data_IF_357938866153
#
_entry.id   IF_357938866153
#
_cell.length_a   1.000
_cell.length_b   1.000
_cell.length_c   1.000
_cell.angle_alpha   90.00
_cell.angle_beta   90.00
_cell.angle_gamma   90.00
#
_symmetry.space_group_name_H-M   'P 1'
#
loop_
_entity.id
_entity.type
_entity.pdbx_description
1 polymer ?
#
# COMPACT_ATOMS: atom_id res chain seq x y z
N UNK A 1 8.15 -7.69 -35.88
CA UNK A 1 9.31 -8.04 -34.75
C UNK A 1 8.85 -9.37 -34.11
N UNK A 2 10.12 -10.31 -34.08
CA UNK A 2 8.93 -11.87 -33.74
C UNK A 2 8.57 -11.95 -32.12
N UNK A 3 8.95 -10.97 -31.62
CA UNK A 3 7.94 -10.98 -30.35
C UNK A 3 6.37 -10.72 -30.38
N UNK A 4 5.97 -10.11 -31.43
CA UNK A 4 4.52 -9.74 -31.55
C UNK A 4 3.37 -10.71 -32.01
N UNK A 5 2.61 -11.25 -31.21
CA UNK A 5 1.59 -12.31 -31.13
C UNK A 5 1.12 -12.48 -32.61
N UNK A 6 1.03 -13.23 -33.30
CA UNK A 6 0.63 -13.84 -34.09
C UNK A 6 -0.94 -15.16 -34.19
N UNK A 7 -1.44 -15.14 -33.43
CA UNK A 7 -2.60 -16.01 -33.63
C UNK A 7 -2.68 -16.20 -31.59
N UNK A 8 -3.92 -16.88 -31.50
CA UNK A 8 -4.64 -16.52 -29.87
C UNK A 8 -4.86 -15.36 -29.65
N UNK A 9 -5.33 -15.53 -28.00
CA UNK A 9 -5.76 -13.92 -27.54
C UNK A 9 -5.09 -13.32 -25.88
N UNK A 10 -4.87 -11.99 -25.56
CA UNK A 10 -3.97 -11.57 -24.78
C UNK A 10 -3.81 -9.86 -24.70
N UNK A 11 -3.12 -9.59 -23.90
CA UNK A 11 -2.90 -8.19 -23.49
C UNK A 11 -1.53 -8.16 -24.67
N UNK A 12 -1.33 -7.20 -25.41
CA UNK A 12 -0.18 -6.48 -25.87
C UNK A 12 0.22 -5.39 -24.78
N UNK A 13 1.29 -4.61 -24.09
CA UNK A 13 1.11 -4.15 -23.05
C UNK A 13 2.61 -3.23 -23.91
N UNK A 14 1.57 -2.16 -23.35
CA UNK A 14 3.26 -1.02 -24.55
C UNK A 14 3.19 0.02 -23.04
N UNK A 15 4.38 -0.39 -22.57
CA UNK A 15 4.99 0.44 -20.74
C UNK A 15 5.97 1.60 -21.50
N UNK A 16 5.30 2.37 -20.75
CA UNK A 16 6.53 3.75 -21.66
C UNK A 16 6.05 4.29 -22.87
N UNK A 17 4.86 4.39 -22.84
CA UNK A 17 4.79 4.87 -24.30
C UNK A 17 4.85 6.16 -24.48
N UNK A 18 4.84 7.13 -23.88
CA UNK A 18 5.01 8.42 -24.00
C UNK A 18 6.83 8.97 -23.61
N UNK A 19 7.70 7.91 -23.39
CA UNK A 19 8.91 8.19 -23.49
C UNK A 19 9.43 7.95 -24.55
N UNK A 20 8.44 7.22 -25.80
CA UNK A 20 9.26 6.52 -26.84
C UNK A 20 9.35 8.21 -27.86
N UNK A 21 10.72 8.28 -28.44
CA UNK A 21 11.28 9.27 -29.59
C UNK A 21 9.30 9.09 -30.57
N UNK A 22 9.61 10.39 -30.95
CA UNK A 22 8.08 10.71 -31.86
C UNK A 22 8.22 9.58 -32.91
N UNK A 23 9.39 9.15 -33.71
CA UNK A 23 9.30 8.47 -34.84
C UNK A 23 8.94 6.83 -34.57
N UNK A 24 9.58 6.59 -33.18
CA UNK A 24 8.66 4.83 -32.26
C UNK A 24 6.87 5.24 -32.70
N UNK A 25 6.89 6.81 -31.81
CA UNK A 25 5.11 6.88 -31.65
C UNK A 25 4.47 7.18 -32.99
N UNK A 26 4.77 7.16 -34.12
CA UNK A 26 4.03 6.85 -35.38
C UNK A 26 3.94 5.88 -35.89
N UNK A 27 4.68 4.55 -35.28
CA UNK A 27 5.04 3.22 -35.70
C UNK A 27 3.67 2.82 -34.20
N UNK A 28 4.07 3.00 -32.92
CA UNK A 28 2.85 2.69 -32.55
C UNK A 28 1.42 2.78 -33.05
N UNK A 29 1.30 4.17 -32.84
CA UNK A 29 0.16 4.96 -33.73
C UNK A 29 -0.51 3.83 -34.69
N UNK A 30 0.17 3.82 -35.43
CA UNK A 30 -0.48 2.55 -36.54
C UNK A 30 -0.81 1.74 -36.14
N UNK A 31 -0.05 0.62 -35.00
CA UNK A 31 -0.36 -0.13 -34.36
C UNK A 31 -1.74 -0.41 -33.47
N UNK A 32 -1.67 0.83 -32.77
CA UNK A 32 -3.01 1.31 -32.30
C UNK A 32 -4.46 1.59 -33.28
N UNK A 33 -3.98 1.85 -33.91
CA UNK A 33 -5.07 2.76 -35.02
C UNK A 33 -5.66 1.69 -35.72
N UNK A 34 -4.70 0.89 -36.53
CA UNK A 34 -5.15 0.50 -37.72
C UNK A 34 -4.84 -1.20 -37.15
N UNK A 35 -4.59 -1.60 -36.08
CA UNK A 35 -4.39 -3.08 -35.37
C UNK A 35 -2.72 -3.65 -36.39
N UNK A 36 -2.09 -2.55 -37.14
CA UNK A 36 -1.67 -2.87 -37.99
C UNK A 36 -0.02 -2.14 -37.73
N UNK A 37 1.20 -2.94 -38.08
CA UNK A 37 2.25 -2.35 -38.34
C UNK A 37 3.52 -2.28 -39.49
N UNK A 38 3.65 -1.87 -40.62
CA UNK A 38 4.15 -2.82 -41.85
C UNK A 38 2.84 -3.71 -42.82
N UNK A 39 3.55 -5.07 -42.64
CA UNK A 39 2.56 -6.44 -42.62
C UNK A 39 2.38 -6.89 -42.05
N UNK A 40 2.31 -6.98 -40.37
CA UNK A 40 1.70 -7.39 -39.11
C UNK A 40 0.33 -6.87 -38.76
N UNK A 41 -0.59 -7.62 -38.83
CA UNK A 41 -1.46 -7.24 -38.24
C UNK A 41 -2.01 -7.65 -36.71
N UNK A 42 -2.33 -7.17 -35.55
CA UNK A 42 -2.84 -7.69 -34.51
C UNK A 42 -3.88 -8.42 -34.31
N UNK A 43 -3.83 -9.81 -33.76
CA UNK A 43 -5.12 -10.82 -33.83
C UNK A 43 -6.12 -10.70 -32.87
N UNK A 44 -7.45 -10.31 -33.50
CA UNK A 44 -8.65 -10.22 -33.11
C UNK A 44 -8.93 -10.61 -31.45
N UNK A 45 -8.45 -11.39 -30.84
CA UNK A 45 -8.45 -11.82 -29.52
C UNK A 45 -7.11 -11.13 -28.69
N UNK A 46 -6.49 -10.10 -29.14
CA UNK A 46 -5.82 -9.00 -28.63
C UNK A 46 -6.02 -7.94 -28.38
N UNK A 47 -6.19 -7.20 -26.77
CA UNK A 47 -6.28 -6.20 -26.50
C UNK A 47 -4.55 -5.10 -26.74
N UNK A 48 -5.25 -3.92 -26.71
CA UNK A 48 -3.74 -3.21 -26.65
C UNK A 48 -3.86 -2.41 -25.83
N UNK A 49 -3.18 -2.37 -24.39
CA UNK A 49 -2.92 -1.34 -23.30
C UNK A 49 -1.80 -0.42 -23.49
N UNK A 50 -1.59 0.47 -22.85
CA UNK A 50 -0.41 1.29 -22.78
C UNK A 50 -0.25 1.93 -21.60
N UNK A 51 0.90 1.87 -21.06
CA UNK A 51 1.05 3.01 -19.60
C UNK A 51 1.91 4.07 -19.93
N UNK A 52 2.07 5.14 -19.13
CA UNK A 52 2.79 6.66 -19.91
C UNK A 52 2.61 7.46 -18.20
N UNK A 53 3.51 8.05 -17.72
CA UNK A 53 3.61 8.65 -16.75
C UNK A 53 2.84 9.97 -17.23
N UNK A 54 2.93 10.69 -16.17
CA UNK A 54 2.05 12.22 -16.58
C UNK A 54 3.16 12.88 -17.00
N UNK A 55 2.43 14.16 -17.52
CA UNK A 55 3.78 15.42 -18.05
C UNK A 55 4.31 16.31 -16.64
N UNK A 56 3.33 16.17 -15.49
CA UNK A 56 3.79 16.29 -14.07
C UNK A 56 5.10 15.83 -13.26
N UNK A 57 4.67 14.59 -13.97
CA UNK A 57 5.72 13.47 -13.40
C UNK A 57 7.09 13.85 -14.04
N UNK A 58 7.08 14.04 -14.90
CA UNK A 58 8.79 14.07 -15.81
C UNK A 58 8.91 15.14 -16.38
N UNK A 59 10.22 15.39 -16.55
CA UNK A 59 10.99 16.55 -18.06
C UNK A 59 10.93 16.06 -19.11
N UNK A 60 11.25 14.71 -19.40
CA UNK A 60 11.38 14.03 -20.40
C UNK A 60 9.97 13.30 -21.05
N UNK A 61 8.72 13.85 -20.91
CA UNK A 61 7.60 12.98 -21.86
C UNK A 61 7.14 13.34 -22.98
N UNK A 62 6.87 12.84 -24.23
CA UNK A 62 6.62 13.44 -25.07
C UNK A 62 5.00 13.84 -25.21
N UNK A 63 3.94 14.39 -25.67
CA UNK A 63 2.76 14.57 -25.52
C UNK A 63 2.34 13.31 -26.25
N UNK A 64 1.29 12.57 -26.03
CA UNK A 64 0.69 11.95 -26.64
C UNK A 64 -0.01 12.97 -27.76
N UNK A 65 0.10 12.57 -28.79
CA UNK A 65 -0.89 13.54 -29.53
C UNK A 65 -2.53 13.42 -29.65
N UNK A 66 -3.42 14.23 -29.29
CA UNK A 66 -4.30 14.41 -29.32
C UNK A 66 -5.30 13.50 -29.96
N UNK A 67 -5.64 12.99 -31.21
CA UNK A 67 -5.76 12.02 -32.16
C UNK A 67 -5.66 10.78 -31.25
N UNK A 68 -4.50 10.49 -30.63
CA UNK A 68 -3.79 9.40 -30.57
C UNK A 68 -4.77 9.03 -28.95
N UNK A 69 -4.67 10.09 -28.32
CA UNK A 69 -5.05 9.91 -27.20
C UNK A 69 -6.64 9.65 -27.03
N UNK A 70 -7.29 10.60 -27.74
CA UNK A 70 -9.27 9.78 -28.51
C UNK A 70 -9.22 8.44 -28.87
N UNK A 71 -8.48 8.02 -28.28
CA UNK A 71 -8.46 6.13 -28.94
C UNK A 71 -8.33 5.07 -27.95
N UNK A 72 -7.87 5.85 -26.67
CA UNK A 72 -7.96 5.16 -25.18
C UNK A 72 -8.73 5.24 -24.70
N UNK A 73 -9.04 4.28 -23.89
CA UNK A 73 -9.88 4.79 -22.34
C UNK A 73 -9.32 4.94 -21.48
N UNK A 74 -8.88 6.14 -21.04
CA UNK A 74 -7.60 6.84 -19.93
C UNK A 74 -8.26 6.68 -18.50
N UNK A 75 -7.64 5.44 -17.80
CA UNK A 75 -7.37 5.38 -16.79
C UNK A 75 -6.55 5.59 -15.76
N UNK A 76 -6.16 6.81 -14.78
CA UNK A 76 -5.66 7.35 -14.05
C UNK A 76 -5.40 5.77 -12.77
N UNK A 77 -3.91 6.13 -12.75
CA UNK A 77 -3.51 5.43 -11.30
C UNK A 77 -3.48 6.41 -10.41
N UNK A 78 -3.33 6.42 -9.69
CA UNK A 78 -2.40 7.34 -8.10
C UNK A 78 -2.39 6.44 -6.69
N UNK A 79 -1.40 6.35 -5.73
CA UNK A 79 -0.46 5.94 -4.99
C UNK A 79 -1.54 6.69 -4.03
N UNK A 80 -1.99 5.46 -3.57
CA UNK A 80 -2.98 5.54 -2.48
C UNK A 80 -2.39 5.00 -1.00
N UNK A 81 -2.85 5.40 0.18
CA UNK A 81 -2.12 4.73 1.31
C UNK A 81 -2.44 3.54 1.86
N UNK A 82 -3.86 3.07 1.91
CA UNK A 82 -4.60 1.90 2.09
C UNK A 82 -4.35 1.29 1.12
N UNK A 83 -4.46 1.37 -0.37
CA UNK A 83 -4.11 0.17 -1.07
C UNK A 83 -2.57 -0.35 -0.52
N UNK A 84 -1.73 0.52 -0.64
CA UNK A 84 -0.14 0.59 0.04
C UNK A 84 -0.28 -0.76 1.24
N UNK A 85 -1.22 -0.17 2.02
CA UNK A 85 -1.07 -0.55 3.29
C UNK A 85 -1.70 -2.26 3.64
N UNK A 86 -2.43 -2.62 2.57
CA UNK A 86 -2.94 -3.72 2.41
C UNK A 86 -2.30 -4.81 1.82
N UNK A 87 -1.09 -4.00 0.91
CA UNK A 87 -0.34 -4.44 0.28
C UNK A 87 0.78 -5.15 0.96
N UNK A 88 1.46 -4.24 2.14
CA UNK A 88 1.97 -4.23 2.86
C UNK A 88 2.11 -5.34 4.40
N UNK A 89 1.21 -5.20 4.27
CA UNK A 89 0.57 -6.46 5.67
C UNK A 89 0.21 -7.12 5.16
N UNK A 90 0.25 -7.75 3.52
CA UNK A 90 0.10 -8.95 2.86
C UNK A 90 1.76 -9.93 2.65
N UNK A 91 2.79 -9.32 2.29
CA UNK A 91 3.87 -9.05 2.07
C UNK A 91 4.89 -8.88 2.99
N UNK A 92 4.86 -8.28 4.17
CA UNK A 92 5.46 -8.80 5.70
C UNK A 92 6.51 -7.34 5.42
N UNK A 93 5.60 -6.13 4.96
CA UNK A 93 6.93 -4.86 4.86
C UNK A 93 6.93 -4.62 6.15
N UNK A 94 8.07 -3.93 6.87
CA UNK A 94 8.56 -3.40 7.79
C UNK A 94 7.52 -2.89 8.39
N UNK A 95 6.87 -3.13 10.08
CA UNK A 95 6.40 -2.39 10.44
C UNK A 95 6.62 -0.86 10.74
N UNK A 96 7.69 -0.68 11.10
CA UNK A 96 7.78 0.89 11.14
C UNK A 96 7.88 1.88 10.29
N UNK A 97 7.72 1.20 9.36
CA UNK A 97 7.46 1.79 7.84
C UNK A 97 6.25 1.86 7.67
N UNK A 98 5.10 0.74 7.31
CA UNK A 98 3.94 1.05 7.67
C UNK A 98 3.47 2.15 8.42
N UNK A 99 3.52 2.18 9.75
CA UNK A 99 2.71 2.89 11.43
C UNK A 99 3.58 4.70 10.64
N UNK A 100 5.16 4.73 9.95
CA UNK A 100 5.31 5.93 9.80
C UNK A 100 4.84 6.68 8.43
N UNK A 101 4.07 5.84 7.79
CA UNK A 101 3.82 5.82 6.35
C UNK A 101 2.40 6.31 6.77
N UNK A 102 1.40 5.77 7.98
CA UNK A 102 0.28 6.23 8.18
C UNK A 102 -0.05 7.50 8.73
N UNK A 103 1.06 7.60 9.56
CA UNK A 103 1.05 9.20 10.17
C UNK A 103 1.63 10.12 9.37
N UNK A 104 2.50 9.77 7.97
CA UNK A 104 2.73 10.72 7.08
C UNK A 104 2.66 10.00 6.03
N UNK A 105 1.00 10.13 5.34
CA UNK A 105 0.98 9.82 3.79
C UNK A 105 1.05 10.00 2.26
N UNK A 106 1.25 11.35 3.00
CA UNK A 106 1.90 12.44 1.84
C UNK A 106 3.42 12.01 1.53
N UNK A 107 4.01 11.39 2.31
CA UNK A 107 5.50 10.75 1.94
C UNK A 107 5.32 9.46 1.03
N UNK A 108 4.16 8.71 1.06
CA UNK A 108 4.10 6.99 0.48
C UNK A 108 4.81 7.48 -1.31
N UNK A 109 4.53 9.01 -2.05
CA UNK A 109 4.79 9.35 -3.01
C UNK A 109 5.42 10.73 -3.48
N UNK A 110 6.62 11.25 -3.02
CA UNK A 110 6.66 12.73 -3.41
C UNK A 110 7.85 12.44 -4.32
N UNK A 111 7.39 12.79 -5.29
CA UNK A 111 8.83 12.75 -6.76
C UNK A 111 9.24 14.28 -6.49
N UNK A 112 10.55 14.17 -6.26
CA UNK A 112 11.75 15.08 -6.32
C UNK A 112 12.52 15.09 -7.78
N UNK A 113 12.30 15.42 -8.87
CA UNK A 113 12.90 15.00 -10.19
C UNK A 113 14.77 15.90 -10.18
N UNK A 114 14.82 16.52 -8.96
CA UNK A 114 16.24 16.97 -8.67
C UNK A 114 17.42 16.25 -8.16
N UNK A 115 16.80 14.83 -7.43
CA UNK A 115 17.15 14.23 -6.87
C UNK A 115 16.87 12.49 -7.11
N UNK A 116 18.31 11.72 -7.24
CA UNK A 116 18.08 10.34 -7.47
C UNK A 116 17.31 9.19 -6.77
N UNK A 117 16.88 10.19 -5.23
CA UNK A 117 16.15 9.38 -4.64
C UNK A 117 15.32 9.96 -3.93
N UNK A 118 14.02 9.25 -3.67
CA UNK A 118 12.84 10.34 -3.57
C UNK A 118 11.93 9.00 -2.94
N UNK A 119 10.63 9.44 -2.46
CA UNK A 119 9.57 8.54 -1.63
C UNK A 119 8.83 8.23 -2.79
N UNK A 120 8.64 6.87 -2.64
CA UNK A 120 7.46 6.07 -3.91
C UNK A 120 6.85 4.84 -2.85
N UNK A 121 5.97 4.60 -3.24
CA UNK A 121 5.78 2.55 -2.86
C UNK A 121 6.90 1.73 -2.98
N UNK A 122 7.76 1.89 -4.57
CA UNK A 122 8.64 1.10 -4.61
C UNK A 122 10.03 1.11 -3.43
N UNK A 123 10.44 2.89 -3.92
CA UNK A 123 11.45 2.88 -3.05
C UNK A 123 11.15 2.94 -1.53
N UNK A 124 9.73 2.95 -0.75
CA UNK A 124 10.05 2.26 0.57
C UNK A 124 9.57 0.58 0.74
N UNK A 125 9.15 -0.07 -0.36
CA UNK A 125 9.87 -1.64 -0.01
C UNK A 125 11.10 -1.66 0.30
N UNK A 126 12.03 -0.75 -0.87
CA UNK A 126 13.16 -0.98 -0.54
C UNK A 126 13.79 -0.69 0.79
N UNK A 127 13.47 0.40 1.16
CA UNK A 127 13.34 1.30 2.47
C UNK A 127 13.48 0.27 3.57
N UNK A 128 12.31 -0.63 3.67
CA UNK A 128 12.24 -1.81 4.54
C UNK A 128 13.01 -2.99 4.27
N UNK A 129 13.21 -2.97 3.34
CA UNK A 129 14.70 -4.27 3.19
C UNK A 129 15.86 -3.89 3.84
N UNK A 130 16.39 -2.45 3.76
CA UNK A 130 17.40 -1.85 3.97
C UNK A 130 16.90 -1.89 5.69
N UNK A 131 15.84 -1.39 6.01
CA UNK A 131 15.58 -1.53 7.40
C UNK A 131 15.61 -2.48 8.61
N UNK A 132 15.15 -3.76 8.24
CA UNK A 132 15.39 -4.94 8.53
C UNK A 132 16.66 -5.17 8.77
N UNK A 133 17.91 -4.95 8.35
CA UNK A 133 19.19 -5.11 8.29
C UNK A 133 19.87 -4.11 8.96
N UNK A 134 19.40 -3.01 9.34
CA UNK A 134 20.18 -1.74 10.46
C UNK A 134 20.87 -0.99 9.34
N UNK A 135 20.51 -1.29 8.04
CA UNK A 135 21.01 -0.09 6.90
C UNK A 135 20.71 0.80 6.67
N UNK A 136 20.81 2.35 6.01
CA UNK A 136 20.08 3.45 5.98
C UNK A 136 19.65 3.71 5.14
N UNK A 137 18.67 4.21 5.09
CA UNK A 137 17.41 3.99 4.24
C UNK A 137 17.64 5.35 3.24
N UNK A 138 18.76 6.54 3.72
CA UNK A 138 18.40 7.65 2.73
C UNK A 138 18.86 7.23 1.34
N UNK A 139 19.53 6.43 0.72
CA UNK A 139 19.50 6.61 -0.49
C UNK A 139 18.31 6.71 -1.47
N UNK A 140 17.29 5.42 -1.08
CA UNK A 140 16.20 5.36 -1.67
C UNK A 140 15.16 6.25 -1.47
N UNK A 141 14.92 6.48 -0.34
CA UNK A 141 13.88 7.10 -0.36
C UNK A 141 13.97 9.23 0.20
N UNK A 142 15.36 9.41 0.09
CA UNK A 142 15.93 10.71 -0.19
C UNK A 142 16.22 11.33 1.91
N UNK A 143 16.85 12.17 1.83
CA UNK A 143 17.14 12.92 3.17
C UNK A 143 15.95 13.09 3.90
N UNK A 144 15.43 14.11 3.39
CA UNK A 144 14.03 14.62 3.83
C UNK A 144 13.14 13.76 4.44
N UNK A 145 13.00 12.51 3.53
CA UNK A 145 12.16 11.68 4.22
C UNK A 145 12.91 11.07 5.33
N UNK A 146 14.43 10.43 5.11
CA UNK A 146 15.10 9.46 6.07
C UNK A 146 14.74 10.53 7.50
N UNK A 147 15.40 11.67 7.47
CA UNK A 147 15.12 12.23 8.52
C UNK A 147 13.99 12.27 9.42
N UNK A 148 12.97 12.45 8.50
CA UNK A 148 11.05 12.46 9.27
C UNK A 148 10.90 11.02 9.74
N UNK A 149 11.37 10.28 9.41
CA UNK A 149 11.25 8.40 9.61
C UNK A 149 12.46 8.76 11.14
N UNK A 150 13.73 8.90 10.77
CA UNK A 150 14.48 8.92 11.78
C UNK A 150 14.18 9.12 12.94
N UNK A 151 13.07 10.60 13.07
CA UNK A 151 12.57 11.25 14.32
C UNK A 151 11.16 10.50 14.73
N UNK A 152 10.64 9.65 13.71
CA UNK A 152 9.79 9.28 13.91
C UNK A 152 10.35 7.85 14.77
N UNK A 153 10.86 7.22 14.27
CA UNK A 153 11.46 5.70 15.14
C UNK A 153 12.12 6.13 16.19
N UNK A 154 12.88 7.31 16.71
CA UNK A 154 13.15 7.89 17.89
C UNK A 154 12.05 8.15 19.02
N UNK A 155 10.42 8.24 18.50
CA UNK A 155 9.62 8.78 18.86
C UNK A 155 9.05 6.71 19.60
N UNK A 156 9.28 6.09 18.01
CA UNK A 156 8.23 4.65 18.66
C UNK A 156 9.25 3.73 19.52
N UNK A 157 10.00 4.19 19.98
CA UNK A 157 11.06 3.62 20.99
C UNK A 157 10.43 3.67 22.35
N UNK A 158 9.40 5.22 22.40
CA UNK A 158 8.37 5.35 23.69
C UNK A 158 7.35 4.39 23.87
N UNK A 159 7.11 3.22 22.53
CA UNK A 159 5.94 2.60 22.60
C UNK A 159 5.35 1.75 23.73
N UNK A 160 4.34 1.80 24.47
CA UNK A 160 3.89 0.79 24.98
C UNK A 160 4.09 -0.73 24.36
N UNK A 161 4.63 -2.10 25.52
CA UNK A 161 4.92 -2.97 25.34
C UNK A 161 3.77 -3.66 24.65
N UNK A 162 3.89 -4.10 23.38
CA UNK A 162 3.18 -4.36 22.50
C UNK A 162 3.28 -5.97 22.99
N UNK A 163 4.05 -6.55 23.39
CA UNK A 163 4.36 -8.15 23.40
C UNK A 163 3.48 -8.38 24.54
N UNK A 164 3.64 -7.86 25.46
CA UNK A 164 2.57 -7.79 26.61
C UNK A 164 1.39 -7.88 26.56
N UNK A 165 1.04 -7.36 25.63
CA UNK A 165 -0.35 -6.43 25.20
C UNK A 165 -1.01 -8.03 24.70
N UNK A 166 -0.20 -8.28 23.70
CA UNK A 166 -0.25 -9.55 22.74
C UNK A 166 -0.27 -10.93 23.51
N UNK A 167 0.22 -10.74 24.35
CA UNK A 167 0.04 -12.26 25.64
C UNK A 167 -1.22 -11.79 26.45
N UNK A 168 -1.93 -11.07 26.52
CA UNK A 168 -2.80 -10.72 27.16
C UNK A 168 -2.22 -10.46 28.67
N UNK A 169 -1.71 -9.89 28.39
CA UNK A 169 -0.91 -9.52 30.05
C UNK A 169 -1.23 -7.61 30.08
N UNK A 170 -1.28 -6.87 28.82
CA UNK A 170 -1.52 -5.51 28.65
C UNK A 170 -2.29 -4.63 29.25
N UNK A 171 -3.21 -4.92 29.96
CA UNK A 171 -4.32 -4.21 31.04
C UNK A 171 -4.05 -2.99 31.60
N UNK A 172 -2.94 -3.13 32.32
CA UNK A 172 -2.08 -2.26 33.21
C UNK A 172 -1.32 -1.30 32.28
N UNK A 173 -0.94 -1.48 31.26
CA UNK A 173 -0.20 -0.73 30.02
C UNK A 173 -1.28 0.48 29.44
N UNK A 174 -1.38 1.68 29.58
CA UNK A 174 -2.25 2.85 29.00
C UNK A 174 -2.29 3.05 27.80
N UNK A 175 -3.33 3.38 27.15
CA UNK A 175 -3.13 3.62 25.63
C UNK A 175 -2.62 4.75 25.42
N UNK A 176 -1.54 5.19 24.41
CA UNK A 176 -0.88 5.87 24.34
C UNK A 176 -1.01 7.84 23.95
N UNK A 177 -1.13 8.90 24.86
CA UNK A 177 -1.80 9.94 23.95
C UNK A 177 -1.32 10.72 23.25
N UNK A 178 -0.31 10.64 22.67
CA UNK A 178 0.40 10.99 21.78
C UNK A 178 -0.15 10.63 20.17
N UNK A 179 -0.41 11.28 19.49
CA UNK A 179 -1.17 10.62 18.10
C UNK A 179 -0.37 9.63 16.95
N UNK A 180 0.70 10.05 17.18
CA UNK A 180 1.94 9.63 16.21
C UNK A 180 2.14 7.92 17.02
N UNK A 181 2.03 7.96 18.69
CA UNK A 181 2.33 6.61 19.13
C UNK A 181 0.90 5.69 19.23
N UNK A 182 -0.49 6.44 19.71
CA UNK A 182 -1.59 5.95 19.46
C UNK A 182 -1.58 4.94 17.89
N UNK A 183 -1.30 5.70 16.37
CA UNK A 183 -1.09 5.16 15.38
C UNK A 183 0.07 3.79 15.04
N UNK A 184 0.66 4.31 15.73
CA UNK A 184 2.17 2.92 16.39
C UNK A 184 1.68 2.37 16.83
N UNK A 185 1.18 2.00 18.31
CA UNK A 185 0.83 1.37 18.85
C UNK A 185 -0.61 0.17 17.83
N UNK A 186 -1.62 0.34 17.33
CA UNK A 186 -2.38 -0.23 16.32
C UNK A 186 -2.38 -0.69 15.17
N UNK A 187 -0.83 0.25 14.92
CA UNK A 187 -0.23 -0.91 13.66
C UNK A 187 0.68 -2.28 14.01
N UNK A 188 1.34 -1.41 14.86
CA UNK A 188 2.21 -2.71 15.81
C UNK A 188 1.38 -3.62 16.23
N UNK A 189 0.49 -3.43 17.28
CA UNK A 189 -0.46 -4.46 17.73
C UNK A 189 -1.17 -5.31 16.03
N UNK A 190 -1.57 -4.85 14.89
CA UNK A 190 -1.54 -5.30 14.56
C UNK A 190 -0.70 -6.54 13.48
N UNK A 191 0.82 -5.75 13.24
CA UNK A 191 1.22 -6.55 12.70
C UNK A 191 2.06 -7.68 13.42
N UNK A 192 1.94 -7.48 14.37
CA UNK A 192 2.68 -8.36 15.58
C UNK A 192 1.57 -9.58 16.22
N UNK A 193 0.51 -9.37 16.01
CA UNK A 193 -0.71 -10.25 16.22
C UNK A 193 -0.77 -11.35 14.94
N UNK A 194 0.30 -12.61 15.77
CA UNK A 194 0.74 -13.46 14.59
C UNK A 194 -0.55 -14.75 14.54
N UNK A 195 -1.22 -14.80 15.41
CA UNK A 195 -2.44 -15.54 15.44
C UNK A 195 -3.75 -14.90 16.44
N UNK A 196 -4.75 -15.67 16.00
CA UNK A 196 -6.04 -15.62 16.75
C UNK A 196 -6.15 -15.08 18.29
N UNK A 197 -5.51 -15.73 18.67
CA UNK A 197 -5.16 -15.50 20.19
C UNK A 197 -4.83 -14.03 20.28
N UNK A 198 -3.22 -13.91 20.06
CA UNK A 198 -2.48 -12.77 19.86
C UNK A 198 -3.57 -11.45 19.39
N UNK A 199 -4.33 -12.08 18.17
CA UNK A 199 -5.55 -10.83 18.00
C UNK A 199 -6.24 -10.38 19.03
N UNK A 200 -7.24 -11.60 19.36
CA UNK A 200 -8.51 -11.20 20.50
C UNK A 200 -7.55 -10.73 21.66
N UNK A 201 -6.54 -10.57 22.18
CA UNK A 201 -6.24 -9.56 23.63
C UNK A 201 -6.08 -8.41 22.64
N UNK A 202 -5.82 -8.12 21.17
CA UNK A 202 -5.14 -7.07 21.21
C UNK A 202 -6.43 -6.37 20.91
N UNK A 203 -7.33 -6.88 20.63
CA UNK A 203 -8.86 -6.20 20.24
C UNK A 203 -9.11 -5.96 21.73
N UNK A 204 -9.38 -7.14 22.48
CA UNK A 204 -9.66 -6.71 23.97
C UNK A 204 -8.95 -5.17 24.82
N UNK A 205 -7.75 -5.08 24.65
CA UNK A 205 -6.93 -4.17 25.25
C UNK A 205 -7.12 -3.24 24.52
N UNK A 206 -7.40 -2.85 23.30
CA UNK A 206 -8.18 -1.87 22.52
C UNK A 206 -9.29 -1.16 22.70
N UNK A 207 -10.64 -1.78 23.26
CA UNK A 207 -11.50 -2.10 23.36
C UNK A 207 -11.90 -1.29 24.92
N UNK A 208 -10.78 -1.94 25.47
CA UNK A 208 -10.91 -1.27 27.20
C UNK A 208 -10.51 0.10 26.90
N UNK A 209 -9.30 0.46 26.46
CA UNK A 209 -8.03 1.71 26.93
C UNK A 209 -8.29 2.82 25.39
N UNK A 210 -8.29 2.35 24.73
CA UNK A 210 -8.77 3.15 23.19
C UNK A 210 -10.27 4.02 22.76
N UNK A 211 -10.49 5.12 22.12
CA UNK A 211 -11.35 5.30 21.88
C UNK A 211 -12.25 4.55 20.90
N UNK A 212 -13.17 4.82 20.26
CA UNK A 212 -13.94 3.77 18.99
C UNK A 212 -13.54 3.77 17.64
N UNK A 213 -12.78 4.88 17.48
CA UNK A 213 -11.83 4.97 15.78
C UNK A 213 -10.84 4.46 15.98
N UNK A 214 -10.16 3.81 17.22
CA UNK A 214 -8.98 3.23 17.03
C UNK A 214 -8.94 2.19 17.08
N UNK A 215 -10.08 1.21 17.83
CA UNK A 215 -10.86 -0.10 17.69
C UNK A 215 -11.06 0.16 16.24
N UNK A 216 -11.65 0.48 15.57
CA UNK A 216 -12.31 0.61 14.08
C UNK A 216 -11.04 0.35 13.22
N UNK A 217 -9.85 1.29 13.56
CA UNK A 217 -8.84 1.20 12.54
C UNK A 217 -8.12 -0.40 12.56
N UNK A 218 -7.94 -0.76 14.62
CA UNK A 218 -7.73 -2.01 14.57
C UNK A 218 -8.26 -3.22 13.66
N UNK A 219 -9.64 -3.37 13.90
CA UNK A 219 -10.63 -4.26 13.12
C UNK A 219 -10.78 -4.41 12.09
N UNK A 220 -10.72 -3.36 11.42
CA UNK A 220 -10.11 -3.59 9.71
C UNK A 220 -9.06 -3.94 9.37
N UNK A 221 -7.76 -3.40 9.65
CA UNK A 221 -6.55 -4.11 9.22
C UNK A 221 -6.68 -5.47 9.94
N UNK A 222 -7.14 -6.02 11.32
CA UNK A 222 -6.51 -7.56 11.92
C UNK A 222 -7.35 -8.41 11.62
N UNK A 223 -9.16 -7.84 10.82
CA UNK A 223 -9.90 -8.81 9.99
C UNK A 223 -9.13 -9.28 8.62
N UNK A 224 -8.56 -8.46 8.16
CA UNK A 224 -7.80 -8.51 6.68
C UNK A 224 -6.63 -9.29 6.66
N UNK A 225 -5.94 -9.03 8.02
CA UNK A 225 -4.77 -10.35 8.24
C UNK A 225 -4.78 -11.06 8.53
N UNK A 226 -6.20 -11.84 9.53
CA UNK A 226 -6.44 -13.14 10.13
C UNK A 226 -7.06 -13.70 8.90
N UNK A 227 -8.12 -13.23 8.03
CA UNK A 227 -8.26 -13.62 6.40
C UNK A 227 -6.93 -14.48 5.60
N UNK A 228 -6.23 -13.50 5.53
CA UNK A 228 -4.99 -13.71 4.90
C UNK A 228 -4.15 -15.08 5.28
N UNK A 229 -3.85 -14.97 6.37
CA UNK A 229 -3.61 -16.16 7.19
C UNK A 229 -4.18 -17.28 8.08
N UNK A 230 -5.46 -17.24 7.49
CA UNK A 230 -7.03 -18.33 7.44
C UNK A 230 -7.02 -18.41 9.23
N UNK A 231 -6.93 -17.30 9.36
CA UNK A 231 -6.87 -17.20 11.50
C UNK A 231 -8.65 -16.99 11.14
N UNK A 232 -8.83 -16.56 10.98
CA UNK A 232 -10.09 -15.05 10.46
C UNK A 232 -11.20 -16.40 11.66
N UNK A 233 -11.44 -17.51 11.17
CA UNK A 233 -12.62 -18.35 12.02
C UNK A 233 -12.12 -18.46 13.04
N UNK A 234 -11.28 -18.49 13.33
CA UNK A 234 -10.45 -19.02 15.46
C UNK A 234 -11.02 -17.70 16.08
N UNK A 235 -10.49 -16.43 15.17
CA UNK A 235 -10.80 -14.86 15.83
C UNK A 235 -12.71 -15.07 16.08
N UNK A 236 -13.26 -14.66 15.06
CA UNK A 236 -14.42 -14.94 14.96
C UNK A 236 -15.25 -15.38 16.44
N UNK A 237 -14.92 -16.82 16.57
CA UNK A 237 -15.24 -17.61 17.90
C UNK A 237 -14.84 -17.20 19.22
N UNK A 238 -13.44 -16.78 19.27
CA UNK A 238 -13.01 -15.70 20.31
C UNK A 238 -13.84 -14.63 20.56
N UNK A 239 -13.97 -13.82 19.88
CA UNK A 239 -14.75 -12.38 19.55
C UNK A 239 -16.12 -12.62 19.94
N UNK A 240 -16.63 -13.93 18.81
CA UNK A 240 -17.88 -14.16 19.74
C UNK A 240 -18.36 -14.48 21.43
N UNK A 241 -17.50 -15.56 21.68
CA UNK A 241 -17.53 -15.29 23.31
C UNK A 241 -17.17 -14.07 23.93
N UNK A 242 -16.95 -13.59 23.71
CA UNK A 242 -16.33 -12.08 24.43
C UNK A 242 -17.77 -10.71 24.32
N UNK A 243 -18.50 -11.09 25.09
CA UNK A 243 -19.57 -10.07 25.22
C UNK A 243 -19.36 -8.74 24.86
N UNK A 244 -17.85 -7.84 24.97
CA UNK A 244 -17.63 -6.56 25.06
C UNK A 244 -17.61 -6.48 23.24
N UNK A 245 -16.70 -7.14 22.59
CA UNK A 245 -16.04 -7.07 21.85
C UNK A 245 -17.65 -7.52 21.01
N UNK A 246 -18.31 -8.79 21.12
CA UNK A 246 -20.05 -8.80 20.87
C UNK A 246 -20.77 -6.98 20.49
N UNK A 247 -20.67 -6.35 21.54
CA UNK A 247 -21.62 -4.96 21.54
C UNK A 247 -20.81 -3.93 19.99
N UNK A 248 -19.53 -3.86 20.46
CA UNK A 248 -18.44 -3.17 19.36
C UNK A 248 -19.20 -3.98 18.51
N UNK A 249 -18.74 -4.76 17.89
CA UNK A 249 -19.53 -5.18 16.53
C UNK A 249 -20.84 -5.25 16.09
N UNK A 250 -22.06 -5.13 16.57
CA UNK A 250 -22.77 -4.65 16.56
C UNK A 250 -23.02 -3.29 16.04
N UNK A 251 -22.43 -2.47 17.13
CA UNK A 251 -22.33 -1.17 16.84
C UNK A 251 -21.27 -0.63 15.56
N UNK A 252 -20.76 -0.88 15.30
CA UNK A 252 -19.84 -1.08 13.91
C UNK A 252 -20.75 -1.65 12.76
N UNK A 253 -21.53 -2.81 12.94
CA UNK A 253 -22.33 -2.90 11.72
C UNK A 253 -22.97 -2.08 11.41
N UNK A 254 -23.95 -1.55 12.25
CA UNK A 254 -24.88 -0.47 12.25
C UNK A 254 -24.30 1.28 11.65
N UNK A 255 -22.90 1.11 11.82
CA UNK A 255 -22.65 2.37 11.22
C UNK A 255 -22.21 2.30 9.80
N UNK A 256 -21.46 1.41 9.60
CA UNK A 256 -21.36 0.85 8.12
C UNK A 256 -22.64 0.54 7.50
N UNK A 257 -23.72 0.45 7.82
CA UNK A 257 -24.64 -0.37 6.67
C UNK A 257 -25.42 0.98 6.37
N UNK A 258 -25.05 2.24 6.91
CA UNK A 258 -25.39 3.90 6.37
C UNK A 258 -24.94 4.28 5.24
#
# INVERSE_FOLDING_TARGET
PEFLPRDGAGILFLDELNLAPPAMQGMAQQLILDRRVGSYTVPDGWFIWAAGNRKEDRAAVFDMPAPLANRFVHLDVEPDFESFKSFALEHGVHEQIVAFLSFRTTLLHQLDPRQPAWPSPRSWVMAASLHNVGLDITPVIGAAAAAEFAAFIALYAALPDLETILRGAGMAIPFPAEPSARNATTIGLTMRAADAAAAHHAFTWLADQAAAEWVQLFAADIFRRMRANGQMGALAQLVMNDNRLQGFLKDYQRLMSV
#
